data_IF_756798265744
#
_entry.id   IF_756798265744
#
_cell.length_a   1.000
_cell.length_b   1.000
_cell.length_c   1.000
_cell.angle_alpha   90.00
_cell.angle_beta   90.00
_cell.angle_gamma   90.00
#
_symmetry.space_group_name_H-M   'P 1'
#
loop_
_entity.id
_entity.type
_entity.pdbx_description
1 polymer ?
#
# COMPACT_ATOMS: atom_id res chain seq x y z
N UNK A 1 -13.88 -14.55 16.89
CA UNK A 1 -12.96 -15.31 16.63
C UNK A 1 -11.52 -13.79 16.25
N UNK A 2 -12.18 -12.75 16.40
CA UNK A 2 -11.24 -11.11 15.89
C UNK A 2 -9.87 -10.98 16.38
N UNK A 3 -10.29 -11.73 18.13
CA UNK A 3 -9.13 -11.16 18.79
C UNK A 3 -7.69 -12.10 18.95
N UNK A 4 -8.14 -13.10 18.18
CA UNK A 4 -7.01 -14.37 18.04
C UNK A 4 -5.85 -13.88 16.86
N UNK A 5 -6.30 -13.42 15.95
CA UNK A 5 -5.44 -12.49 14.39
C UNK A 5 -4.62 -11.87 14.88
N UNK A 6 -4.92 -10.61 15.74
CA UNK A 6 -4.28 -9.20 15.94
C UNK A 6 -3.05 -10.32 17.23
N UNK A 7 -3.52 -10.85 17.97
CA UNK A 7 -2.63 -11.59 18.70
C UNK A 7 -1.05 -12.41 18.33
N UNK A 8 -1.83 -12.99 16.81
CA UNK A 8 -0.63 -13.55 15.89
C UNK A 8 0.01 -12.93 15.40
N UNK A 9 -0.40 -11.74 15.15
CA UNK A 9 0.39 -10.56 14.61
C UNK A 9 1.23 -10.15 15.13
N UNK A 10 0.95 -9.64 16.49
CA UNK A 10 2.05 -9.06 17.72
C UNK A 10 2.36 -10.47 17.91
N UNK A 11 2.52 -11.47 17.89
CA UNK A 11 3.48 -12.50 18.90
C UNK A 11 4.46 -12.72 17.66
N UNK A 12 4.31 -12.54 16.14
CA UNK A 12 4.81 -12.92 15.47
C UNK A 12 6.43 -11.44 15.29
N UNK A 13 5.49 -10.57 15.30
CA UNK A 13 6.27 -9.25 15.38
C UNK A 13 7.36 -9.53 16.63
N UNK A 14 6.64 -9.72 18.05
CA UNK A 14 7.90 -9.77 18.58
C UNK A 14 9.20 -11.18 18.45
N UNK A 15 8.22 -12.24 17.95
CA UNK A 15 9.29 -13.15 17.45
C UNK A 15 10.43 -12.88 16.34
N UNK A 16 9.96 -11.80 15.35
CA UNK A 16 10.65 -11.03 14.94
C UNK A 16 11.75 -10.17 15.15
N UNK A 17 11.21 -9.81 16.10
CA UNK A 17 12.84 -8.53 16.63
C UNK A 17 13.69 -9.74 17.22
N UNK A 18 13.30 -10.51 18.50
CA UNK A 18 14.00 -11.42 18.94
C UNK A 18 15.25 -12.53 18.18
N UNK A 19 14.44 -12.99 16.88
CA UNK A 19 15.12 -13.53 15.84
C UNK A 19 15.68 -12.78 15.03
N UNK A 20 15.47 -11.76 14.68
CA UNK A 20 16.52 -10.53 13.61
C UNK A 20 17.55 -9.62 15.22
N UNK A 21 17.07 -9.95 16.40
CA UNK A 21 18.12 -9.85 17.11
C UNK A 21 19.40 -10.83 17.43
N UNK A 22 19.24 -11.36 17.58
CA UNK A 22 19.80 -13.33 17.44
C UNK A 22 20.46 -13.28 16.41
N UNK A 23 20.10 -12.80 14.95
CA UNK A 23 21.34 -12.66 13.77
C UNK A 23 21.76 -11.54 13.73
N UNK A 24 21.74 -10.70 14.08
CA UNK A 24 22.67 -9.42 14.56
C UNK A 24 23.48 -9.41 15.48
N UNK A 25 23.41 -10.14 16.18
CA UNK A 25 24.43 -10.36 17.45
C UNK A 25 25.18 -11.52 16.75
N UNK A 26 24.86 -12.71 17.15
CA UNK A 26 25.71 -14.26 16.91
C UNK A 26 26.13 -14.73 15.67
N UNK A 27 25.45 -13.95 14.24
CA UNK A 27 26.05 -14.30 12.73
C UNK A 27 26.80 -13.08 11.88
N UNK A 28 27.44 -12.30 12.63
CA UNK A 28 27.46 -11.16 11.51
C UNK A 28 27.70 -10.98 10.44
N UNK A 29 29.02 -12.15 9.56
CA UNK A 29 29.52 -12.19 8.45
C UNK A 29 28.17 -12.67 8.10
N UNK A 30 27.49 -13.73 8.22
CA UNK A 30 25.91 -13.99 7.02
C UNK A 30 25.07 -13.17 7.60
N UNK A 31 24.78 -12.15 7.83
CA UNK A 31 23.41 -11.53 8.48
C UNK A 31 22.44 -11.24 7.20
N UNK A 32 23.68 -10.61 6.49
CA UNK A 32 22.80 -10.79 4.66
C UNK A 32 22.20 -11.29 3.68
N UNK A 33 22.92 -12.80 3.90
CA UNK A 33 22.34 -13.85 3.20
C UNK A 33 20.99 -13.97 4.30
N UNK A 34 20.98 -14.08 5.40
CA UNK A 34 20.00 -14.90 6.25
C UNK A 34 19.02 -13.94 5.95
N UNK A 35 19.03 -12.71 5.80
CA UNK A 35 18.12 -11.25 6.22
C UNK A 35 17.42 -11.61 4.93
N UNK A 36 18.29 -11.72 3.35
CA UNK A 36 17.98 -11.91 2.28
C UNK A 36 16.90 -12.93 1.72
N UNK A 37 17.25 -14.02 2.53
CA UNK A 37 16.15 -15.53 2.40
C UNK A 37 15.20 -15.38 3.12
N UNK A 38 15.32 -14.59 4.36
CA UNK A 38 13.97 -14.26 5.39
C UNK A 38 12.89 -13.38 4.15
N UNK A 39 13.33 -12.44 4.33
CA UNK A 39 12.74 -11.25 3.41
C UNK A 39 12.29 -11.75 2.00
N UNK A 40 12.35 -12.94 0.93
CA UNK A 40 12.13 -13.56 0.41
C UNK A 40 10.63 -14.11 0.56
N UNK A 41 10.43 -14.47 2.20
CA UNK A 41 8.30 -14.93 2.73
C UNK A 41 7.94 -13.32 2.30
N UNK A 42 8.14 -12.58 3.12
CA UNK A 42 7.90 -10.82 3.03
C UNK A 42 7.66 -10.43 1.64
N UNK A 43 8.34 -10.77 0.93
CA UNK A 43 8.55 -10.49 -1.00
C UNK A 43 7.59 -11.24 -1.57
N UNK A 44 7.49 -12.33 -1.23
CA UNK A 44 6.16 -13.25 -1.78
C UNK A 44 4.60 -13.13 -1.46
N UNK A 45 4.59 -12.60 0.06
CA UNK A 45 3.11 -12.24 0.43
C UNK A 45 3.23 -10.67 -0.21
N UNK A 46 3.74 -9.72 -0.27
CA UNK A 46 3.54 -8.26 -0.94
C UNK A 46 3.32 -8.44 -2.58
N UNK A 47 3.36 -9.93 -3.02
CA UNK A 47 3.03 -10.46 -4.42
C UNK A 47 1.74 -10.67 -4.21
N UNK A 48 1.21 -11.83 -3.50
CA UNK A 48 0.01 -12.43 -2.91
C UNK A 48 -0.83 -11.19 -2.77
N UNK A 49 -0.08 -10.38 -2.42
CA UNK A 49 -1.62 -8.63 -2.05
C UNK A 49 -1.27 -8.07 -3.26
N UNK A 50 -0.39 -8.21 -4.54
CA UNK A 50 -0.57 -6.98 -5.28
C UNK A 50 -1.24 -8.35 -6.23
N UNK A 51 -1.60 -9.28 -6.45
CA UNK A 51 -2.38 -10.07 -7.16
C UNK A 51 -3.67 -10.00 -7.10
N UNK A 52 -4.31 -9.36 -5.68
CA UNK A 52 -5.48 -9.16 -5.25
C UNK A 52 -6.16 -8.01 -5.72
N UNK A 53 -5.32 -6.85 -5.28
CA UNK A 53 -5.07 -5.65 -5.40
C UNK A 53 -6.27 -5.21 -6.66
N UNK A 54 -5.99 -5.55 -8.23
CA UNK A 54 -6.76 -5.35 -9.56
C UNK A 54 -7.83 -5.46 -9.44
N UNK A 55 -8.33 -6.89 -9.30
CA UNK A 55 -9.50 -7.24 -9.00
C UNK A 55 -10.07 -6.82 -7.89
N UNK A 56 -10.06 -6.78 -7.15
CA UNK A 56 -10.93 -6.27 -5.68
C UNK A 56 -11.39 -4.76 -6.08
N UNK A 57 -10.31 -3.79 -6.25
CA UNK A 57 -10.58 -2.45 -6.43
C UNK A 57 -11.39 -2.37 -7.90
N UNK A 58 -11.30 -2.93 -8.61
CA UNK A 58 -12.13 -2.28 -9.55
C UNK A 58 -13.91 -2.92 -9.25
N UNK A 59 -13.88 -4.39 -9.06
CA UNK A 59 -14.68 -5.09 -8.53
C UNK A 59 -15.66 -4.06 -7.64
N UNK A 60 -15.00 -4.05 -6.11
CA UNK A 60 -15.51 -3.03 -4.85
C UNK A 60 -16.18 -1.24 -5.64
N UNK A 61 -15.69 -1.16 -6.40
CA UNK A 61 -15.91 0.18 -7.15
C UNK A 61 -16.71 0.33 -8.02
N UNK A 62 -17.04 -0.39 -8.99
CA UNK A 62 -17.89 -0.83 -9.55
C UNK A 62 -19.08 -1.16 -9.21
N UNK A 63 -19.14 -2.28 -7.85
CA UNK A 63 -20.60 -2.84 -7.33
C UNK A 63 -21.09 -1.44 -6.36
N UNK A 64 -19.98 -0.81 -5.66
CA UNK A 64 -20.39 0.26 -4.73
C UNK A 64 -20.69 1.30 -6.11
N UNK A 65 -20.38 1.85 -6.14
CA UNK A 65 -20.76 3.16 -7.45
C UNK A 65 -22.04 2.70 -7.84
N UNK A 66 -22.16 1.69 -8.79
CA UNK A 66 -23.73 1.17 -9.39
C UNK A 66 -24.47 0.88 -8.23
N UNK A 67 -24.71 0.61 -7.13
CA UNK A 67 -25.61 0.82 -6.18
C UNK A 67 -26.10 2.18 -5.96
N UNK A 68 -24.90 3.34 -6.00
CA UNK A 68 -25.87 4.41 -5.32
C UNK A 68 -26.74 5.30 -6.37
N UNK A 69 -26.83 4.60 -7.62
CA UNK A 69 -28.18 4.38 -8.92
C UNK A 69 -27.94 6.61 -9.42
N UNK A 70 -27.58 7.39 -9.00
CA UNK A 70 -27.42 8.84 -9.43
C UNK A 70 -25.94 9.32 -9.31
N UNK A 71 -25.63 9.75 -10.41
CA UNK A 71 -24.42 10.63 -11.08
C UNK A 71 -24.12 11.66 -10.00
N UNK A 72 -25.18 12.13 -9.28
CA UNK A 72 -25.28 13.38 -8.50
C UNK A 72 -25.28 13.51 -7.42
N UNK A 73 -25.48 12.27 -6.44
CA UNK A 73 -25.10 11.39 -5.21
C UNK A 73 -23.79 11.22 -5.45
N UNK A 74 -22.95 10.60 -5.97
CA UNK A 74 -21.55 10.52 -7.10
C UNK A 74 -20.55 11.39 -6.53
N UNK A 75 -20.87 12.62 -7.04
CA UNK A 75 -20.58 13.72 -7.20
C UNK A 75 -19.96 14.24 -5.68
N UNK A 76 -21.36 14.27 -5.05
CA UNK A 76 -21.39 14.83 -3.78
C UNK A 76 -20.35 14.04 -2.72
N UNK A 77 -20.48 13.04 -2.86
CA UNK A 77 -19.65 12.76 -2.02
C UNK A 77 -18.35 11.94 -2.33
N UNK A 78 -17.74 11.99 -3.91
CA UNK A 78 -16.20 12.23 -4.22
C UNK A 78 -16.05 13.44 -3.43
N UNK A 79 -16.59 14.50 -3.95
CA UNK A 79 -16.47 15.66 -3.04
C UNK A 79 -15.82 16.48 -2.16
N UNK A 80 -16.69 15.50 -1.12
CA UNK A 80 -16.73 15.58 0.54
C UNK A 80 -15.46 14.52 0.79
N UNK A 81 -15.03 13.37 0.14
CA UNK A 81 -14.25 12.91 0.47
C UNK A 81 -12.77 13.11 0.18
N UNK A 82 -12.78 14.15 -0.98
CA UNK A 82 -11.69 14.56 -1.57
C UNK A 82 -11.19 15.94 -1.16
N UNK A 83 -12.13 16.41 -0.48
CA UNK A 83 -12.39 17.95 0.66
C UNK A 83 -12.00 17.14 1.84
N UNK A 84 -11.99 16.29 2.15
CA UNK A 84 -11.62 15.87 3.26
C UNK A 84 -10.23 15.04 3.44
N UNK A 85 -10.04 14.45 2.73
CA UNK A 85 -8.56 13.86 2.21
C UNK A 85 -7.36 15.07 2.00
N UNK A 86 -7.79 16.32 1.12
CA UNK A 86 -7.10 17.34 1.35
C UNK A 86 -6.78 17.78 2.56
N UNK A 87 -7.65 18.31 3.44
CA UNK A 87 -7.70 18.90 4.56
C UNK A 87 -6.75 17.57 5.53
N UNK A 88 -7.18 16.28 5.45
CA UNK A 88 -6.53 15.74 6.14
C UNK A 88 -5.30 15.68 6.09
N UNK A 89 -4.45 15.75 4.85
CA UNK A 89 -3.09 15.21 4.37
C UNK A 89 -1.81 16.50 4.46
N UNK A 90 -3.68 18.08 4.19
CA UNK A 90 -2.46 19.29 4.70
C UNK A 90 -2.12 19.25 6.32
N UNK A 91 -3.00 18.98 6.90
CA UNK A 91 -2.59 18.72 8.89
C UNK A 91 -2.05 17.47 8.83
N UNK A 92 -1.71 16.34 8.16
CA UNK A 92 -0.72 15.31 7.98
C UNK A 92 0.41 16.10 8.03
N UNK A 93 0.64 16.67 6.72
CA UNK A 93 2.32 17.21 6.54
C UNK A 93 2.72 18.45 7.34
N UNK A 94 1.74 18.97 8.36
CA UNK A 94 1.70 20.04 8.46
C UNK A 94 2.32 19.75 10.21
N UNK A 95 1.75 18.41 11.00
CA UNK A 95 2.21 18.02 11.90
C UNK A 95 3.41 16.99 11.46
N UNK A 96 3.77 16.58 10.48
CA UNK A 96 5.05 16.14 10.16
C UNK A 96 6.18 17.25 10.09
N UNK A 97 5.87 18.19 9.77
CA UNK A 97 6.68 19.17 9.89
C UNK A 97 7.02 20.13 11.00
N UNK A 98 6.56 20.06 11.61
CA UNK A 98 6.25 20.91 13.40
C UNK A 98 7.11 19.07 14.17
N UNK A 99 6.92 17.77 14.16
CA UNK A 99 7.36 17.20 14.45
C UNK A 99 8.88 17.10 13.94
N UNK A 100 9.41 17.45 12.50
CA UNK A 100 10.67 16.90 12.22
C UNK A 100 11.44 17.93 12.85
N UNK A 101 10.98 19.06 12.77
CA UNK A 101 11.71 20.61 13.61
C UNK A 101 11.88 20.70 15.25
N UNK A 102 11.33 19.68 15.97
CA UNK A 102 11.61 19.48 16.95
C UNK A 102 11.90 18.74 17.36
N UNK A 103 11.66 17.00 16.60
CA UNK A 103 12.66 16.29 16.67
C UNK A 103 14.03 16.39 16.22
N UNK A 104 14.43 16.72 15.27
CA UNK A 104 15.25 16.83 14.51
C UNK A 104 16.49 15.73 13.72
N UNK A 105 15.58 14.52 13.55
CA UNK A 105 15.73 13.08 13.16
C UNK A 105 17.60 13.50 12.31
N UNK A 106 18.30 13.42 12.69
CA UNK A 106 19.46 13.64 12.08
C UNK A 106 20.75 14.30 12.13
N UNK A 107 20.61 15.07 13.32
CA UNK A 107 21.36 15.83 13.89
C UNK A 107 22.40 15.14 14.53
N UNK A 108 22.32 14.09 14.76
CA UNK A 108 23.18 13.42 15.21
C UNK A 108 23.94 12.18 14.12
N UNK A 109 23.57 12.31 12.95
CA UNK A 109 23.71 10.92 12.19
C UNK A 109 25.43 11.22 11.88
N UNK A 110 26.10 9.62 12.16
CA UNK A 110 27.32 9.60 11.83
C UNK A 110 28.02 9.15 10.68
N UNK A 111 26.80 9.69 9.54
CA UNK A 111 27.46 9.88 8.33
C UNK A 111 28.04 11.14 7.36
N UNK A 112 29.38 11.33 6.78
CA UNK A 112 29.75 12.17 6.17
C UNK A 112 28.74 12.68 5.44
N UNK A 113 27.46 13.95 5.47
CA UNK A 113 27.39 14.87 3.97
C UNK A 113 27.73 14.91 3.07
N UNK A 114 27.08 14.43 1.91
CA UNK A 114 27.02 14.09 0.82
C UNK A 114 28.02 15.68 0.26
N UNK A 115 28.75 15.93 -0.28
CA UNK A 115 29.82 17.30 -0.66
C UNK A 115 28.40 18.26 -1.16
N UNK A 116 28.34 19.32 -0.90
CA UNK A 116 26.89 20.52 -1.02
C UNK A 116 27.22 20.27 -3.14
N UNK A 117 26.28 19.75 -3.42
CA UNK A 117 26.21 19.98 -4.84
C UNK A 117 26.24 18.08 -5.99
N UNK A 118 26.53 17.37 -4.98
CA UNK A 118 26.63 15.81 -5.43
C UNK A 118 24.68 15.51 -5.65
N UNK A 119 24.51 15.47 -6.92
CA UNK A 119 23.36 14.90 -7.40
C UNK A 119 22.45 13.78 -7.14
N UNK A 120 22.05 13.71 -6.39
CA UNK A 120 21.34 12.71 -5.27
C UNK A 120 20.45 11.28 -5.91
N UNK A 121 20.98 11.47 -7.43
CA UNK A 121 20.72 10.69 -8.55
C UNK A 121 18.84 10.61 -8.59
N UNK A 122 18.08 11.12 -8.00
CA UNK A 122 16.58 11.26 -7.97
C UNK A 122 16.27 12.23 -9.55
N UNK A 123 15.44 11.00 -9.78
CA UNK A 123 15.02 11.93 -11.10
C UNK A 123 13.85 12.67 -10.02
N UNK A 124 14.52 14.49 -10.00
CA UNK A 124 13.45 15.52 -10.06
C UNK A 124 13.02 15.48 -11.66
N UNK A 125 12.29 14.45 -11.83
CA UNK A 125 11.25 14.86 -12.83
C UNK A 125 10.01 15.70 -12.37
N UNK A 126 10.49 17.27 -12.72
CA UNK A 126 9.47 18.42 -12.83
C UNK A 126 8.22 17.70 -12.87
N UNK A 127 7.24 18.10 -12.21
CA UNK A 127 5.84 17.67 -12.21
C UNK A 127 5.29 18.06 -13.21
N UNK A 128 4.99 17.37 -14.37
CA UNK A 128 4.23 17.97 -15.52
C UNK A 128 3.00 17.53 -15.39
N UNK A 129 1.96 19.00 -15.36
CA UNK A 129 0.70 18.22 -15.22
C UNK A 129 -0.07 17.35 -16.51
N UNK A 130 0.84 17.60 -17.68
CA UNK A 130 0.66 16.81 -19.17
C UNK A 130 0.93 15.51 -18.53
N UNK A 131 1.75 15.06 -18.28
CA UNK A 131 2.45 13.43 -17.88
C UNK A 131 1.06 12.86 -16.76
N UNK A 132 0.91 13.67 -16.32
CA UNK A 132 0.09 13.40 -14.99
C UNK A 132 -1.08 13.62 -15.55
N UNK A 133 -1.83 13.75 -16.39
CA UNK A 133 -3.46 13.88 -16.91
C UNK A 133 -3.22 12.39 -17.99
N UNK A 134 -1.98 12.51 -18.87
CA UNK A 134 -2.06 11.22 -19.62
C UNK A 134 -2.09 10.33 -19.16
N UNK A 135 -1.47 9.92 -17.88
CA UNK A 135 -1.09 8.76 -16.69
C UNK A 135 -1.84 8.16 -16.56
N UNK A 136 -3.36 9.24 -16.39
CA UNK A 136 -4.57 9.03 -15.45
C UNK A 136 -5.21 8.36 -16.48
N UNK A 137 -5.59 8.31 -17.81
CA UNK A 137 -6.39 7.24 -18.77
C UNK A 137 -5.31 6.40 -18.85
N UNK A 138 -5.88 5.17 -18.74
CA UNK A 138 -5.06 3.93 -19.15
C UNK A 138 -4.86 3.53 -20.44
N UNK A 139 -4.39 3.62 -21.07
CA UNK A 139 -4.00 3.03 -23.02
C UNK A 139 -4.85 1.68 -23.29
N UNK A 140 -4.97 0.85 -22.17
CA UNK A 140 -5.29 -0.49 -21.77
C UNK A 140 -5.97 -0.92 -20.65
N UNK A 141 -6.88 -1.30 -20.07
CA UNK A 141 -7.36 -2.00 -18.81
C UNK A 141 -6.52 -2.80 -18.48
N UNK A 142 -6.30 -3.59 -19.48
CA UNK A 142 -5.77 -5.35 -19.07
C UNK A 142 -3.91 -4.70 -18.75
N UNK A 143 -3.48 -3.71 -19.57
CA UNK A 143 -1.75 -3.29 -18.83
C UNK A 143 -2.42 -2.97 -17.43
N UNK A 144 -3.02 -1.94 -17.29
CA UNK A 144 -3.11 -1.28 -16.08
C UNK A 144 -3.40 -2.03 -15.03
N UNK A 145 -4.29 -3.28 -15.10
CA UNK A 145 -4.24 -4.84 -14.77
C UNK A 145 -2.91 -5.51 -14.36
N UNK A 146 -2.13 -5.31 -15.23
CA UNK A 146 -0.88 -5.81 -15.70
C UNK A 146 -0.07 -5.15 -14.58
N UNK A 147 0.12 -4.06 -14.44
CA UNK A 147 1.09 -3.16 -14.11
C UNK A 147 1.06 -2.82 -12.77
N UNK A 148 -0.70 -3.06 -12.04
CA UNK A 148 -0.94 -2.79 -10.50
C UNK A 148 -0.90 -0.91 -10.49
N UNK A 149 -1.41 -0.20 -11.34
CA UNK A 149 -1.90 0.65 -11.83
C UNK A 149 -3.15 1.53 -11.30
N UNK A 150 -3.33 1.61 -10.21
CA UNK A 150 -4.49 1.64 -9.26
C UNK A 150 -5.59 3.03 -9.33
N UNK A 151 -4.67 3.96 -9.67
CA UNK A 151 -5.48 4.95 -10.24
C UNK A 151 -6.31 5.00 -11.72
N UNK A 152 -5.13 4.17 -12.68
CA UNK A 152 -6.05 3.68 -14.02
C UNK A 152 -7.07 3.21 -13.66
N UNK A 153 -6.83 1.75 -12.99
CA UNK A 153 -8.33 1.17 -12.50
C UNK A 153 -9.21 1.70 -12.06
N UNK A 154 -9.13 2.71 -11.15
CA UNK A 154 -10.11 3.55 -10.70
C UNK A 154 -10.92 4.03 -11.29
N UNK A 155 -10.05 4.82 -12.66
CA UNK A 155 -10.75 5.77 -13.44
C UNK A 155 -11.42 5.10 -14.33
N UNK A 156 -10.92 4.02 -14.89
CA UNK A 156 -11.80 3.21 -15.80
C UNK A 156 -12.86 2.56 -15.09
N UNK A 157 -12.92 2.19 -13.55
CA UNK A 157 -13.95 1.48 -13.11
C UNK A 157 -14.87 2.55 -12.85
N UNK A 158 -14.67 3.54 -12.65
CA UNK A 158 -15.65 5.27 -12.41
C UNK A 158 -16.56 5.16 -13.90
N UNK A 159 -15.51 5.20 -15.21
CA UNK A 159 -16.40 5.22 -16.31
C UNK A 159 -17.62 3.92 -16.74
N UNK A 160 -17.19 2.58 -16.55
CA UNK A 160 -17.67 2.05 -16.75
C UNK A 160 -19.14 1.86 -15.46
N UNK A 161 -18.94 2.13 -14.70
CA UNK A 161 -20.17 1.92 -13.50
C UNK A 161 -20.83 3.16 -14.20
N UNK A 162 -20.75 4.68 -14.68
CA UNK A 162 -21.70 5.47 -14.91
C UNK A 162 -22.05 5.35 -16.31
N UNK A 163 -21.44 4.02 -17.15
CA UNK A 163 -22.08 3.74 -18.38
C UNK A 163 -23.26 2.55 -18.15
N UNK A 164 -22.94 1.94 -16.91
CA UNK A 164 -23.91 0.78 -16.22
C UNK A 164 -25.27 1.70 -15.96
N UNK A 165 -25.22 2.65 -15.20
CA UNK A 165 -26.09 3.05 -14.78
C UNK A 165 -27.25 3.77 -15.98
N UNK A 166 -26.02 4.10 -17.21
CA UNK A 166 -27.22 4.65 -18.00
C UNK A 166 -27.95 3.67 -18.42
N UNK A 167 -27.69 2.21 -18.57
CA UNK A 167 -28.23 0.89 -19.10
C UNK A 167 -28.71 0.33 -18.01
N UNK A 168 -29.84 0.72 -17.28
CA UNK A 168 -29.93 -0.51 -15.92
C UNK A 168 -30.34 -1.94 -16.45
N UNK A 169 -31.54 -2.14 -17.19
CA UNK A 169 -31.59 -3.21 -17.86
C UNK A 169 -30.83 -4.39 -18.26
N UNK A 170 -29.94 -3.98 -18.61
CA UNK A 170 -28.54 -4.60 -19.42
C UNK A 170 -27.31 -5.08 -18.69
N UNK A 171 -27.47 -3.91 -17.64
CA UNK A 171 -26.36 -3.84 -16.53
C UNK A 171 -26.55 -4.95 -15.57
N UNK A 172 -28.04 -5.54 -15.00
CA UNK A 172 -28.26 -5.96 -13.94
C UNK A 172 -27.48 -7.49 -14.25
N UNK A 173 -27.53 -8.20 -15.01
CA UNK A 173 -26.84 -9.33 -15.01
C UNK A 173 -25.14 -9.14 -14.94
N UNK A 174 -24.68 -8.19 -15.55
CA UNK A 174 -22.73 -7.58 -15.05
C UNK A 174 -22.65 -7.05 -13.33
N UNK A 175 -23.74 -6.57 -13.34
CA UNK A 175 -23.37 -5.78 -11.90
C UNK A 175 -23.62 -7.33 -10.94
N UNK A 176 -24.62 -8.10 -10.61
CA UNK A 176 -24.53 -9.21 -10.31
C UNK A 176 -23.34 -10.21 -10.12
N UNK A 177 -22.37 -10.25 -11.45
CA UNK A 177 -20.94 -10.84 -11.47
C UNK A 177 -20.03 -10.14 -10.78
N UNK A 178 -20.24 -9.11 -10.53
CA UNK A 178 -19.20 -7.89 -10.36
C UNK A 178 -19.32 -8.01 -8.69
N UNK A 179 -20.67 -8.22 -7.93
CA UNK A 179 -20.63 -8.10 -6.62
C UNK A 179 -20.31 -9.78 -6.54
N UNK A 180 -20.91 -10.27 -7.24
CA UNK A 180 -19.69 -11.75 -6.63
C UNK A 180 -18.48 -12.18 -6.83
N UNK A 181 -17.96 -11.58 -7.75
CA UNK A 181 -16.32 -11.38 -8.16
C UNK A 181 -15.94 -10.59 -6.90
N UNK A 182 -16.52 -9.36 -6.29
CA UNK A 182 -15.88 -8.66 -4.80
C UNK A 182 -16.14 -9.40 -3.42
N UNK A 183 -17.23 -10.42 -3.36
CA UNK A 183 -17.42 -11.46 -2.57
C UNK A 183 -16.44 -12.46 -2.51
N UNK A 184 -16.17 -12.92 -3.72
CA UNK A 184 -14.96 -14.25 -4.24
C UNK A 184 -13.30 -13.65 -4.12
N UNK A 185 -13.34 -11.87 -4.19
CA UNK A 185 -12.03 -11.51 -3.84
C UNK A 185 -12.04 -11.22 -2.15
N UNK A 186 -12.68 -10.60 -1.99
CA UNK A 186 -12.53 -10.59 -0.51
C UNK A 186 -12.66 -12.02 0.61
N UNK A 187 -12.79 -13.33 0.06
CA UNK A 187 -12.50 -14.20 0.60
C UNK A 187 -11.07 -14.74 0.03
N UNK A 188 -10.31 -14.47 -1.11
CA UNK A 188 -9.21 -14.45 -1.07
C UNK A 188 -8.57 -13.46 -0.67
N UNK A 189 -8.75 -12.66 -0.51
CA UNK A 189 -8.22 -11.74 0.59
C UNK A 189 -7.76 -12.34 1.98
N UNK A 190 -8.99 -12.76 2.25
CA UNK A 190 -8.51 -13.77 4.08
C UNK A 190 -8.02 -15.09 3.51
N UNK A 191 -7.74 -15.44 2.73
CA UNK A 191 -6.79 -16.46 2.43
C UNK A 191 -5.61 -16.16 3.02
N UNK A 192 -5.44 -14.97 2.15
CA UNK A 192 -3.82 -14.45 1.73
C UNK A 192 -3.24 -13.86 3.27
N UNK A 193 -4.46 -12.85 3.85
CA UNK A 193 -4.38 -12.65 5.21
C UNK A 193 -4.14 -13.47 6.17
N UNK A 194 -4.26 -14.76 6.09
CA UNK A 194 -3.77 -16.32 6.65
C UNK A 194 -1.69 -16.24 6.96
N UNK A 195 -1.49 -15.31 5.88
CA UNK A 195 -0.05 -15.76 5.56
C UNK A 195 0.29 -14.11 6.12
N UNK A 196 -0.18 -12.97 6.71
CA UNK A 196 0.33 -12.15 7.08
C UNK A 196 1.38 -11.93 8.54
N UNK A 197 0.76 -13.03 9.77
CA UNK A 197 1.77 -13.21 10.67
C UNK A 197 3.21 -13.52 10.35
N UNK A 198 3.01 -14.87 9.23
CA UNK A 198 4.12 -15.28 9.09
C UNK A 198 5.08 -13.97 7.93
N UNK A 199 4.66 -13.34 7.13
CA UNK A 199 5.01 -11.98 6.37
C UNK A 199 5.63 -10.99 7.31
N UNK A 200 4.88 -10.85 8.50
CA UNK A 200 5.57 -9.66 8.95
C UNK A 200 6.79 -10.24 10.13
N UNK A 201 6.74 -11.13 10.87
CA UNK A 201 7.58 -11.71 11.33
C UNK A 201 9.00 -12.02 10.49
N UNK A 202 8.76 -12.36 9.16
CA UNK A 202 9.88 -12.29 8.24
C UNK A 202 10.41 -10.71 7.67
N UNK A 203 9.85 -10.23 7.67
CA UNK A 203 9.79 -8.69 7.24
C UNK A 203 10.86 -7.94 8.51
N UNK A 204 10.15 -7.94 9.71
CA UNK A 204 10.71 -7.25 11.04
C UNK A 204 11.90 -7.86 11.32
N UNK A 205 11.77 -9.74 10.83
CA UNK A 205 13.30 -10.49 11.41
C UNK A 205 14.35 -9.54 10.26
N UNK A 206 14.07 -9.54 8.81
CA UNK A 206 15.23 -8.99 8.01
C UNK A 206 15.69 -7.61 8.15
N UNK A 207 14.43 -6.90 8.42
CA UNK A 207 15.08 -5.35 8.92
C UNK A 207 15.41 -5.17 9.99
N UNK A 208 15.36 -5.86 10.84
CA UNK A 208 16.53 -5.86 12.14
C UNK A 208 17.72 -6.73 11.95
N UNK A 209 17.63 -7.65 11.32
CA UNK A 209 19.08 -8.60 10.96
C UNK A 209 20.53 -7.75 10.33
N UNK A 210 19.39 -6.87 9.37
CA UNK A 210 20.24 -6.17 8.42
C UNK A 210 20.69 -4.59 9.61
N UNK A 211 20.25 -4.13 10.20
CA UNK A 211 20.31 -2.62 10.81
C UNK A 211 20.33 -2.80 12.30
N UNK A 212 20.43 -3.92 12.91
CA UNK A 212 19.63 -3.71 14.05
C UNK A 212 19.20 -3.54 14.63
N UNK A 213 19.04 -3.47 16.25
CA UNK A 213 18.02 -2.65 17.24
C UNK A 213 17.83 -1.72 16.96
N UNK A 214 19.43 -0.64 17.19
CA UNK A 214 19.02 0.78 17.13
C UNK A 214 18.38 1.43 15.52
N UNK A 215 18.06 0.64 14.53
CA UNK A 215 16.91 1.11 14.09
C UNK A 215 15.66 1.47 14.55
N UNK A 216 15.09 0.07 14.90
CA UNK A 216 13.91 0.80 15.86
C UNK A 216 14.59 2.18 17.46
N UNK A 217 14.99 2.33 17.39
CA UNK A 217 15.60 3.55 18.56
C UNK A 217 15.67 4.68 17.35
N UNK A 218 16.40 4.72 16.50
CA UNK A 218 16.60 5.71 15.49
C UNK A 218 14.73 5.88 15.16
N UNK A 219 14.29 4.97 14.40
CA UNK A 219 12.56 5.44 14.05
C UNK A 219 12.06 6.13 15.23
N UNK A 220 11.76 6.02 16.15
CA UNK A 220 11.46 6.78 17.50
C UNK A 220 12.13 8.01 17.83
N UNK A 221 13.02 7.96 17.61
CA UNK A 221 13.69 9.45 18.45
C UNK A 221 14.91 9.52 16.94
#
# INVERSE_FOLDING_TARGET
MSNRFTQYILAAMVLGIIMGSAIYNFLPDTRADWASSINLIAMMFLRLIKMIIAPLVFATLVGGIAHMGSGSKLGRIFAKTMGWFVSASFVSLLLGLIMVNLLQPGANFPGTLPAAGQSTGLPVSAFSIEKFLTHLIPTSIADAMAQNEILQIVIFAVFFSVAMGAMPERSKPILALIDDLGHIMLKVTSYVMLFAPLAVWAAITATVAKNGLLVLWKLVV
#
